data_IF_606842947975
#
_entry.id   IF_606842947975
#
_cell.length_a   1.000
_cell.length_b   1.000
_cell.length_c   1.000
_cell.angle_alpha   90.00
_cell.angle_beta   90.00
_cell.angle_gamma   90.00
#
_symmetry.space_group_name_H-M   'P 1'
#
loop_
_entity.id
_entity.type
_entity.pdbx_description
1 polymer ?
#
# COMPACT_ATOMS: atom_id res chain seq x y z
N UNK A 1 17.29 -19.54 10.35
CA UNK A 1 16.39 -18.08 10.83
C UNK A 1 14.89 -18.54 10.29
N UNK A 2 14.19 -18.02 10.62
CA UNK A 2 12.97 -18.26 9.95
C UNK A 2 12.67 -17.40 9.31
N UNK A 3 12.34 -17.18 7.92
CA UNK A 3 12.29 -16.37 7.00
C UNK A 3 10.72 -16.09 6.83
N UNK A 4 9.91 -16.59 7.60
CA UNK A 4 8.88 -16.38 7.53
C UNK A 4 8.00 -14.98 7.46
N UNK A 5 7.21 -14.54 6.71
CA UNK A 5 6.98 -12.96 6.65
C UNK A 5 6.26 -12.78 7.98
N UNK A 6 5.57 -13.12 9.25
CA UNK A 6 5.86 -12.92 10.33
C UNK A 6 6.68 -12.71 10.90
N UNK A 7 7.73 -13.42 10.98
CA UNK A 7 9.77 -12.82 11.80
C UNK A 7 9.69 -11.81 11.18
N UNK A 8 9.70 -11.21 9.96
CA UNK A 8 10.48 -10.00 9.85
C UNK A 8 9.29 -8.99 9.57
N UNK A 9 8.01 -9.02 9.78
CA UNK A 9 7.08 -8.37 10.45
C UNK A 9 7.60 -7.75 12.40
N UNK A 10 7.66 -8.90 12.68
CA UNK A 10 7.57 -8.95 14.28
C UNK A 10 9.61 -8.08 14.47
N UNK A 11 10.42 -8.25 13.66
CA UNK A 11 11.50 -7.56 13.20
C UNK A 11 11.62 -6.32 13.48
N UNK A 12 10.69 -5.50 12.42
CA UNK A 12 10.37 -4.28 11.94
C UNK A 12 9.41 -3.53 13.32
N UNK A 13 8.47 -4.66 13.47
CA UNK A 13 8.50 -3.94 15.43
C UNK A 13 8.81 -3.64 16.07
N UNK A 14 9.93 -4.27 16.25
CA UNK A 14 11.33 -4.26 17.40
C UNK A 14 12.28 -2.98 17.11
N UNK A 15 12.28 -2.22 15.55
CA UNK A 15 13.52 -1.38 15.72
C UNK A 15 12.92 0.05 16.39
N UNK A 16 14.08 0.56 15.88
CA UNK A 16 13.90 2.38 17.14
C UNK A 16 13.14 3.21 16.45
N UNK A 17 12.06 2.81 15.79
CA UNK A 17 10.90 3.40 15.18
C UNK A 17 9.26 2.88 15.52
N UNK A 18 9.00 4.23 15.74
CA UNK A 18 7.01 4.19 16.23
C UNK A 18 6.30 3.78 14.61
N UNK A 19 6.30 2.30 15.09
CA UNK A 19 5.20 1.80 14.79
C UNK A 19 3.93 1.26 14.96
N UNK A 20 2.97 1.44 14.15
CA UNK A 20 1.55 1.63 14.66
C UNK A 20 0.88 0.98 13.71
N UNK A 21 0.48 -0.31 13.53
CA UNK A 21 -0.18 -1.22 13.20
C UNK A 21 -1.98 -1.04 13.14
N UNK A 22 -2.41 -0.22 11.98
CA UNK A 22 -3.90 -0.20 11.17
C UNK A 22 -4.49 -0.86 10.62
N UNK A 23 -5.83 -1.25 11.05
CA UNK A 23 -6.80 -1.91 10.30
C UNK A 23 -7.42 -0.92 9.93
N UNK A 24 -7.26 -0.54 8.29
CA UNK A 24 -8.02 0.10 7.27
C UNK A 24 -8.72 -1.04 6.12
N UNK A 25 -10.04 0.11 6.10
CA UNK A 25 -10.44 -0.70 4.58
C UNK A 25 -9.94 -0.67 3.49
N UNK A 26 -10.39 -1.24 2.39
CA UNK A 26 -9.60 -1.80 0.85
C UNK A 26 -10.16 0.01 0.32
N UNK A 27 -10.75 0.25 0.45
CA UNK A 27 -11.69 1.51 -0.16
C UNK A 27 -10.77 2.72 0.51
N UNK A 28 -10.45 2.92 1.90
CA UNK A 28 -9.64 4.03 2.41
C UNK A 28 -8.02 3.39 1.65
N UNK A 29 -7.78 2.86 0.99
CA UNK A 29 -6.06 2.45 0.75
C UNK A 29 -5.86 1.65 -0.71
N UNK A 30 -6.78 2.73 -1.56
CA UNK A 30 -6.69 2.66 -2.93
C UNK A 30 -5.20 2.74 -3.71
N UNK A 31 -4.60 3.57 -3.29
CA UNK A 31 -3.31 3.83 -3.66
C UNK A 31 -2.55 3.07 -3.60
N UNK A 32 -2.09 2.19 -2.20
CA UNK A 32 -1.34 1.19 -1.73
C UNK A 32 -1.82 0.21 -2.92
N UNK A 33 -3.01 -0.72 -3.15
CA UNK A 33 -3.52 -0.88 -3.89
C UNK A 33 -2.94 -1.18 -5.46
N UNK A 34 -3.37 0.01 -5.85
CA UNK A 34 -3.13 0.24 -7.41
C UNK A 34 -1.60 -0.12 -7.95
N UNK A 35 -0.19 0.78 -6.34
CA UNK A 35 1.13 0.20 -6.25
C UNK A 35 1.58 -1.11 -5.77
N UNK A 36 0.53 -1.69 -5.27
CA UNK A 36 0.46 -3.10 -5.21
C UNK A 36 0.43 -4.20 -6.45
N UNK A 37 -0.49 -3.73 -7.23
CA UNK A 37 -1.05 -4.14 -8.54
C UNK A 37 0.38 -4.51 -9.50
N UNK A 38 0.33 -3.19 -9.92
CA UNK A 38 1.81 -2.63 -10.62
C UNK A 38 2.60 -3.14 -10.37
N UNK A 39 3.53 -2.92 -8.95
CA UNK A 39 4.42 -4.03 -8.56
C UNK A 39 4.37 -5.33 -8.94
N UNK A 40 3.33 -6.31 -8.66
CA UNK A 40 3.37 -7.65 -9.31
C UNK A 40 3.10 -7.65 -10.29
N UNK A 41 3.00 -6.76 -12.08
CA UNK A 41 3.06 -6.38 -12.66
C UNK A 41 4.71 -6.38 -13.50
N UNK A 42 5.46 -5.85 -12.76
CA UNK A 42 6.78 -4.96 -13.00
C UNK A 42 7.38 -6.23 -13.22
N UNK A 43 7.37 -7.73 -13.10
CA UNK A 43 8.50 -8.69 -12.76
C UNK A 43 9.55 -8.17 -12.14
N UNK A 44 10.00 -7.09 -11.25
CA UNK A 44 10.88 -6.37 -10.91
C UNK A 44 11.27 -6.49 -9.62
N UNK A 45 11.79 -6.98 -8.50
CA UNK A 45 11.83 -6.83 -7.25
C UNK A 45 11.92 -5.58 -6.92
N UNK A 46 12.46 -4.66 -6.45
CA UNK A 46 12.01 -3.49 -6.03
C UNK A 46 12.33 -1.97 -7.26
N UNK A 47 11.59 -1.03 -7.37
CA UNK A 47 11.43 0.12 -7.93
C UNK A 47 11.40 1.35 -6.94
N UNK A 48 11.90 2.17 -7.56
CA UNK A 48 11.35 3.89 -6.87
C UNK A 48 11.45 4.48 -7.86
N UNK A 49 10.84 5.65 -7.50
CA UNK A 49 9.77 6.69 -8.65
C UNK A 49 10.01 7.79 -7.56
N UNK A 50 10.95 8.61 -8.65
CA UNK A 50 11.25 10.24 -8.07
C UNK A 50 10.21 11.32 -7.73
N UNK A 51 8.91 10.53 -8.60
CA UNK A 51 7.85 11.39 -8.85
C UNK A 51 6.47 10.80 -9.14
N UNK A 52 5.87 11.05 -8.12
CA UNK A 52 4.51 9.90 -8.67
C UNK A 52 4.16 10.00 -9.55
N UNK A 53 3.72 8.10 -10.61
CA UNK A 53 3.64 7.93 -11.95
C UNK A 53 2.44 8.69 -12.12
N UNK A 54 2.15 9.42 -13.49
CA UNK A 54 1.14 10.01 -13.90
C UNK A 54 -0.58 9.14 -13.71
N UNK A 55 -0.15 8.13 -13.82
CA UNK A 55 -1.26 6.94 -13.53
C UNK A 55 -2.01 6.86 -12.57
N UNK A 56 -1.24 7.48 -11.12
CA UNK A 56 -1.65 6.92 -9.68
C UNK A 56 -1.94 8.80 -9.34
N UNK A 57 -1.57 9.63 -10.15
CA UNK A 57 -2.11 11.34 -9.58
C UNK A 57 -3.52 11.11 -8.75
N UNK A 58 -4.26 11.10 -9.26
CA UNK A 58 -5.67 10.91 -9.02
C UNK A 58 -5.62 10.30 -7.65
N UNK A 59 -5.50 8.91 -7.61
CA UNK A 59 -5.37 8.03 -6.29
C UNK A 59 -4.83 8.92 -4.99
N UNK A 60 -3.29 10.08 -5.67
CA UNK A 60 -2.95 10.64 -4.43
C UNK A 60 -4.07 11.54 -4.28
N UNK A 61 -4.32 12.07 -4.82
CA UNK A 61 -5.34 13.37 -4.66
C UNK A 61 -6.88 12.86 -3.71
N UNK A 62 -7.41 11.79 -4.41
CA UNK A 62 -8.40 10.97 -3.84
C UNK A 62 -8.16 10.87 -2.02
N UNK A 63 -7.07 10.19 -2.05
CA UNK A 63 -6.63 9.78 -0.60
C UNK A 63 -6.42 11.15 0.09
N UNK A 64 -5.41 12.20 -0.12
CA UNK A 64 -5.27 13.04 0.40
C UNK A 64 -6.45 14.63 1.34
N UNK A 65 -7.40 14.01 0.11
CA UNK A 65 -8.71 14.64 0.53
C UNK A 65 -9.85 13.40 1.05
N UNK A 66 -8.83 12.70 1.50
CA UNK A 66 -10.31 11.64 2.43
C UNK A 66 -11.39 11.53 2.07
N UNK A 67 -11.38 11.45 0.49
CA UNK A 67 -12.56 10.55 -0.10
C UNK A 67 -12.87 9.56 -0.39
N UNK A 68 -13.79 8.88 0.02
CA UNK A 68 -14.04 7.23 -0.14
C UNK A 68 -14.91 7.23 -1.36
N UNK A 69 -14.73 5.63 -1.72
CA UNK A 69 -15.64 5.53 -3.37
C UNK A 69 -16.23 3.95 -2.33
N UNK A 70 -16.88 4.08 -2.23
CA UNK A 70 -17.40 2.47 -2.35
C UNK A 70 -17.43 1.32 -3.08
N UNK A 71 -16.76 0.05 -3.21
CA UNK A 71 -17.03 -0.50 -3.86
C UNK A 71 -18.52 -1.02 -4.10
N UNK A 72 -18.84 -0.67 -5.43
CA UNK A 72 -19.96 -1.28 -6.23
C UNK A 72 -19.65 -3.00 -6.22
N UNK A 73 -20.42 -3.60 -5.22
CA UNK A 73 -20.60 -5.27 -5.60
C UNK A 73 -21.93 -5.13 -5.94
N UNK A 74 -22.23 -6.30 -7.41
CA UNK A 74 -23.08 -6.40 -7.86
C UNK A 74 -23.24 -7.58 -7.40
N UNK A 75 -24.41 -8.37 -6.49
CA UNK A 75 -24.76 -9.10 -6.16
C UNK A 75 -25.40 -10.16 -6.88
#
# INVERSE_FOLDING_TARGET
>A
MDNSIVAKIRRLLQMDCEVVVRHSYQETNQCADALADLGCSLHTNICFYESCPTQFSHLVVVDALGVFIPRLISV
#
